data_IF_043915268357
#
_entry.id   IF_043915268357
#
_cell.length_a   1.000
_cell.length_b   1.000
_cell.length_c   1.000
_cell.angle_alpha   90.00
_cell.angle_beta   90.00
_cell.angle_gamma   90.00
#
_symmetry.space_group_name_H-M   'P 1'
#
loop_
_entity.id
_entity.type
_entity.pdbx_description
1 polymer ?
2 polymer ?
3 non-polymer ?
4 non-polymer ?
5 non-polymer ?
6 non-polymer ?
7 water ?
#
# COMPACT_ATOMS: atom_id res chain seq x y z
N UNK A 1 18.24 9.46 12.40
CA UNK A 1 19.00 9.65 11.18
C UNK A 1 19.27 11.10 10.88
N UNK A 2 19.26 11.46 9.59
CA UNK A 2 19.51 12.85 9.21
C UNK A 2 18.38 13.79 9.65
N UNK A 3 17.22 13.27 10.04
CA UNK A 3 16.14 14.11 10.56
C UNK A 3 16.11 14.16 12.07
N UNK A 4 17.08 13.53 12.74
CA UNK A 4 17.06 13.48 14.19
C UNK A 4 17.09 14.83 14.88
N UNK A 5 17.66 15.85 14.23
CA UNK A 5 17.75 17.16 14.86
C UNK A 5 16.54 18.05 14.57
N UNK A 6 15.61 17.60 13.73
CA UNK A 6 14.47 18.44 13.38
C UNK A 6 13.26 18.10 14.24
N UNK A 7 12.54 19.15 14.67
CA UNK A 7 11.32 18.97 15.45
C UNK A 7 10.31 18.10 14.73
N UNK A 8 9.61 17.25 15.50
CA UNK A 8 8.53 16.45 14.92
C UNK A 8 7.55 17.31 14.16
N UNK A 9 7.10 18.41 14.76
CA UNK A 9 6.09 19.24 14.10
C UNK A 9 6.65 19.86 12.82
N UNK A 10 7.94 20.19 12.83
CA UNK A 10 8.58 20.77 11.64
C UNK A 10 8.67 19.73 10.53
N UNK A 11 8.95 18.47 10.90
CA UNK A 11 8.99 17.41 9.90
C UNK A 11 7.62 17.22 9.26
N UNK A 12 6.56 17.23 10.06
CA UNK A 12 5.21 17.08 9.52
C UNK A 12 4.88 18.26 8.61
N UNK A 13 5.21 19.48 9.06
CA UNK A 13 4.96 20.65 8.24
C UNK A 13 5.69 20.55 6.91
N UNK A 14 6.96 20.13 6.93
CA UNK A 14 7.70 20.03 5.69
C UNK A 14 7.22 18.89 4.81
N UNK A 15 6.73 17.80 5.41
CA UNK A 15 6.11 16.75 4.59
C UNK A 15 4.95 17.30 3.79
N UNK A 16 4.12 18.15 4.42
CA UNK A 16 2.98 18.72 3.71
C UNK A 16 3.45 19.67 2.61
N UNK A 17 4.50 20.44 2.87
CA UNK A 17 5.07 21.31 1.84
C UNK A 17 5.62 20.48 0.68
N UNK A 18 6.34 19.40 0.99
CA UNK A 18 6.90 18.55 -0.05
C UNK A 18 5.78 17.93 -0.89
N UNK A 19 4.67 17.54 -0.25
CA UNK A 19 3.53 17.05 -1.02
C UNK A 19 3.02 18.09 -2.01
N UNK A 20 2.92 19.35 -1.57
CA UNK A 20 2.45 20.42 -2.44
C UNK A 20 3.41 20.64 -3.61
N UNK A 21 4.71 20.44 -3.37
CA UNK A 21 5.74 20.59 -4.38
C UNK A 21 5.96 19.33 -5.20
N UNK A 22 5.18 18.27 -4.91
CA UNK A 22 5.33 16.97 -5.56
C UNK A 22 6.77 16.44 -5.42
N UNK A 23 7.34 16.66 -4.24
CA UNK A 23 8.68 16.17 -3.91
C UNK A 23 8.52 14.99 -2.97
N UNK A 24 8.16 13.84 -3.54
CA UNK A 24 7.72 12.72 -2.70
C UNK A 24 8.88 12.02 -2.00
N UNK A 25 10.08 12.00 -2.59
CA UNK A 25 11.24 11.48 -1.87
C UNK A 25 11.50 12.30 -0.62
N UNK A 26 11.47 13.62 -0.73
CA UNK A 26 11.60 14.47 0.46
C UNK A 26 10.48 14.20 1.44
N UNK A 27 9.25 14.12 0.93
CA UNK A 27 8.10 13.87 1.80
C UNK A 27 8.29 12.59 2.60
N UNK A 28 8.78 11.54 1.93
CA UNK A 28 8.97 10.27 2.62
C UNK A 28 10.08 10.37 3.66
N UNK A 29 11.17 11.10 3.33
CA UNK A 29 12.24 11.24 4.30
C UNK A 29 11.77 12.03 5.53
N UNK A 30 10.95 13.06 5.31
CA UNK A 30 10.41 13.82 6.44
C UNK A 30 9.51 12.93 7.31
N UNK A 31 8.62 12.16 6.68
CA UNK A 31 7.71 11.32 7.44
C UNK A 31 8.46 10.18 8.14
N UNK A 32 9.49 9.62 7.51
CA UNK A 32 10.34 8.66 8.21
C UNK A 32 10.94 9.29 9.46
N UNK A 33 11.47 10.52 9.34
CA UNK A 33 11.96 11.22 10.50
C UNK A 33 10.91 11.40 11.58
N UNK A 34 9.68 11.74 11.17
CA UNK A 34 8.61 11.90 12.15
C UNK A 34 8.30 10.58 12.86
N UNK A 35 8.22 9.50 12.10
CA UNK A 35 7.96 8.20 12.72
C UNK A 35 9.04 7.87 13.73
N UNK A 36 10.30 8.11 13.37
CA UNK A 36 11.41 7.76 14.26
C UNK A 36 11.47 8.62 15.50
N UNK A 37 10.65 9.66 15.62
CA UNK A 37 10.52 10.35 16.90
C UNK A 37 9.92 9.45 17.98
N UNK A 38 9.25 8.38 17.59
CA UNK A 38 8.81 7.39 18.53
C UNK A 38 7.38 7.54 19.01
N UNK A 39 6.72 8.66 18.69
CA UNK A 39 5.34 8.84 19.08
C UNK A 39 4.41 8.22 18.04
N UNK A 40 3.22 7.83 18.48
CA UNK A 40 2.23 7.32 17.55
C UNK A 40 1.81 8.41 16.56
N UNK A 41 1.29 8.00 15.41
CA UNK A 41 0.88 8.92 14.38
C UNK A 41 -0.62 9.15 14.42
N UNK A 42 -1.03 10.39 14.18
CA UNK A 42 -2.44 10.70 14.03
C UNK A 42 -2.95 10.18 12.69
N UNK A 43 -4.27 10.24 12.50
CA UNK A 43 -4.85 9.82 11.22
C UNK A 43 -4.24 10.59 10.05
N UNK A 44 -4.14 11.91 10.17
CA UNK A 44 -3.59 12.71 9.08
C UNK A 44 -2.13 12.36 8.83
N UNK A 45 -1.36 12.14 9.89
CA UNK A 45 0.04 11.79 9.73
C UNK A 45 0.22 10.42 9.10
N UNK A 46 -0.62 9.45 9.46
CA UNK A 46 -0.56 8.14 8.80
C UNK A 46 -0.79 8.30 7.31
N UNK A 47 -1.73 9.16 6.92
CA UNK A 47 -2.00 9.33 5.51
C UNK A 47 -0.83 10.03 4.81
N UNK A 48 -0.16 10.98 5.48
CA UNK A 48 1.03 11.58 4.89
C UNK A 48 2.11 10.53 4.66
N UNK A 49 2.32 9.65 5.63
CA UNK A 49 3.31 8.58 5.48
C UNK A 49 2.97 7.70 4.29
N UNK A 50 1.70 7.31 4.18
CA UNK A 50 1.27 6.42 3.11
C UNK A 50 1.40 7.09 1.74
N UNK A 51 0.93 8.33 1.63
CA UNK A 51 1.02 9.05 0.35
C UNK A 51 2.47 9.18 -0.11
N UNK A 52 3.37 9.49 0.82
CA UNK A 52 4.76 9.70 0.44
C UNK A 52 5.38 8.43 -0.13
N UNK A 53 5.30 7.35 0.63
CA UNK A 53 5.95 6.12 0.16
C UNK A 53 5.22 5.51 -1.02
N UNK A 54 3.89 5.67 -1.10
CA UNK A 54 3.15 5.16 -2.25
C UNK A 54 3.67 5.81 -3.53
N UNK A 55 3.92 7.12 -3.48
CA UNK A 55 4.40 7.80 -4.67
C UNK A 55 5.84 7.44 -4.99
N UNK A 56 6.69 7.30 -3.96
CA UNK A 56 8.08 6.90 -4.21
C UNK A 56 8.14 5.52 -4.83
N UNK A 57 7.52 4.52 -4.16
CA UNK A 57 7.60 3.17 -4.70
C UNK A 57 6.80 3.07 -6.00
N UNK A 58 5.77 3.90 -6.17
CA UNK A 58 5.01 3.87 -7.42
C UNK A 58 5.87 4.22 -8.62
N UNK A 59 6.72 5.24 -8.47
CA UNK A 59 7.66 5.57 -9.53
C UNK A 59 8.65 4.46 -9.79
N UNK A 60 9.14 3.81 -8.72
CA UNK A 60 10.08 2.70 -8.89
C UNK A 60 9.43 1.52 -9.58
N UNK A 61 8.20 1.18 -9.17
CA UNK A 61 7.49 0.06 -9.80
C UNK A 61 7.26 0.33 -11.28
N UNK A 62 6.85 1.54 -11.63
CA UNK A 62 6.64 1.87 -13.03
C UNK A 62 7.92 1.75 -13.82
N UNK A 63 9.02 2.25 -13.27
CA UNK A 63 10.32 2.11 -13.94
C UNK A 63 10.73 0.66 -14.08
N UNK A 64 10.58 -0.13 -12.99
CA UNK A 64 10.93 -1.54 -13.04
C UNK A 64 10.13 -2.28 -14.12
N UNK A 65 8.85 -1.93 -14.28
CA UNK A 65 8.04 -2.61 -15.29
C UNK A 65 8.53 -2.28 -16.69
N UNK A 66 8.92 -1.02 -16.93
CA UNK A 66 9.47 -0.64 -18.23
C UNK A 66 10.73 -1.43 -18.50
N UNK A 67 11.64 -1.47 -17.52
CA UNK A 67 12.92 -2.13 -17.73
C UNK A 67 12.76 -3.64 -17.85
N UNK A 68 11.84 -4.21 -17.07
CA UNK A 68 11.59 -5.65 -17.14
C UNK A 68 11.06 -6.03 -18.52
N UNK A 69 10.17 -5.22 -19.08
CA UNK A 69 9.64 -5.51 -20.40
C UNK A 69 10.72 -5.42 -21.47
N UNK A 70 11.58 -4.40 -21.38
CA UNK A 70 12.70 -4.30 -22.31
C UNK A 70 13.61 -5.51 -22.17
N UNK A 71 13.85 -5.95 -20.93
CA UNK A 71 14.73 -7.08 -20.68
C UNK A 71 14.18 -8.37 -21.27
N UNK A 72 12.87 -8.59 -21.15
CA UNK A 72 12.31 -9.82 -21.69
C UNK A 72 12.28 -9.79 -23.22
N UNK A 73 11.99 -8.64 -23.81
CA UNK A 73 12.14 -8.49 -25.25
C UNK A 73 13.59 -8.70 -25.67
N UNK A 74 14.53 -8.27 -24.84
CA UNK A 74 15.95 -8.53 -25.12
C UNK A 74 16.30 -10.01 -25.05
N UNK A 75 15.45 -10.82 -24.41
CA UNK A 75 15.68 -12.26 -24.28
C UNK A 75 14.73 -13.09 -25.14
N UNK A 76 14.06 -12.46 -26.10
CA UNK A 76 13.11 -13.18 -26.95
C UNK A 76 13.79 -13.80 -28.17
N UNK A 81 19.76 -8.89 -28.17
CA UNK A 81 21.04 -9.55 -28.46
C UNK A 81 22.17 -8.92 -27.66
N UNK A 82 21.86 -7.85 -26.94
CA UNK A 82 22.87 -6.96 -26.38
C UNK A 82 23.60 -7.61 -25.20
N UNK A 83 24.31 -6.79 -24.43
CA UNK A 83 25.08 -7.25 -23.30
C UNK A 83 24.31 -7.16 -22.00
N UNK A 84 25.01 -6.93 -20.90
CA UNK A 84 24.39 -7.00 -19.57
C UNK A 84 23.70 -5.74 -19.09
N UNK A 85 23.66 -4.68 -19.90
CA UNK A 85 23.27 -3.37 -19.39
C UNK A 85 21.81 -3.32 -18.95
N UNK A 86 20.90 -3.91 -19.73
CA UNK A 86 19.49 -3.86 -19.38
C UNK A 86 19.26 -4.60 -18.07
N UNK A 87 19.84 -5.80 -17.95
CA UNK A 87 19.72 -6.54 -16.70
C UNK A 87 20.35 -5.78 -15.54
N UNK A 88 21.53 -5.18 -15.76
CA UNK A 88 22.18 -4.44 -14.68
C UNK A 88 21.32 -3.30 -14.20
N UNK A 89 20.74 -2.55 -15.14
CA UNK A 89 19.98 -1.37 -14.75
C UNK A 89 18.63 -1.76 -14.14
N UNK A 90 18.00 -2.81 -14.67
CA UNK A 90 16.79 -3.33 -14.02
C UNK A 90 17.11 -3.78 -12.58
N UNK A 91 18.25 -4.44 -12.39
CA UNK A 91 18.65 -4.86 -11.05
C UNK A 91 18.88 -3.66 -10.14
N UNK A 92 19.46 -2.59 -10.67
CA UNK A 92 19.69 -1.40 -9.87
C UNK A 92 18.37 -0.82 -9.36
N UNK A 93 17.41 -0.63 -10.26
CA UNK A 93 16.11 -0.11 -9.88
C UNK A 93 15.42 -1.07 -8.91
N UNK A 94 15.49 -2.38 -9.20
CA UNK A 94 14.90 -3.38 -8.34
C UNK A 94 15.49 -3.32 -6.92
N UNK A 95 16.80 -3.17 -6.81
CA UNK A 95 17.41 -3.10 -5.48
C UNK A 95 16.95 -1.84 -4.75
N UNK A 96 16.82 -0.74 -5.47
CA UNK A 96 16.36 0.50 -4.84
C UNK A 96 14.91 0.36 -4.38
N UNK A 97 14.07 -0.26 -5.21
CA UNK A 97 12.69 -0.54 -4.82
C UNK A 97 12.64 -1.40 -3.56
N UNK A 98 13.41 -2.48 -3.54
CA UNK A 98 13.43 -3.36 -2.38
C UNK A 98 13.91 -2.60 -1.15
N UNK A 99 14.85 -1.67 -1.33
CA UNK A 99 15.29 -0.88 -0.20
C UNK A 99 14.19 -0.01 0.38
N UNK A 100 13.36 0.58 -0.49
CA UNK A 100 12.27 1.41 0.00
C UNK A 100 11.24 0.54 0.73
N UNK A 101 10.85 -0.58 0.12
CA UNK A 101 9.96 -1.50 0.85
C UNK A 101 10.53 -1.94 2.18
N UNK A 102 11.81 -2.29 2.24
CA UNK A 102 12.41 -2.70 3.52
C UNK A 102 12.35 -1.55 4.53
N UNK A 103 12.55 -0.31 4.06
CA UNK A 103 12.45 0.84 4.95
C UNK A 103 11.05 0.96 5.54
N UNK A 104 10.03 0.90 4.68
CA UNK A 104 8.65 0.99 5.17
C UNK A 104 8.35 -0.15 6.13
N UNK A 105 8.69 -1.38 5.74
CA UNK A 105 8.42 -2.52 6.62
C UNK A 105 9.15 -2.38 7.95
N UNK A 106 10.36 -1.80 7.93
CA UNK A 106 11.08 -1.57 9.16
C UNK A 106 10.41 -0.55 10.07
N UNK A 107 9.83 0.50 9.48
CA UNK A 107 9.09 1.45 10.29
C UNK A 107 7.87 0.78 10.91
N UNK A 108 7.18 -0.05 10.14
CA UNK A 108 6.00 -0.71 10.67
C UNK A 108 6.37 -1.65 11.80
N UNK A 109 7.51 -2.34 11.67
CA UNK A 109 7.95 -3.29 12.67
C UNK A 109 8.61 -2.63 13.87
N UNK A 110 9.08 -1.38 13.71
CA UNK A 110 9.82 -0.66 14.75
C UNK A 110 9.38 0.81 14.80
N UNK A 111 8.24 1.10 15.41
CA UNK A 111 7.41 0.16 16.15
C UNK A 111 5.94 0.50 15.97
N UNK A 112 5.57 0.91 14.75
CA UNK A 112 4.23 1.43 14.54
C UNK A 112 3.16 0.39 14.87
N UNK A 113 3.33 -0.84 14.37
CA UNK A 113 2.26 -1.82 14.53
C UNK A 113 2.07 -2.19 15.99
N UNK A 114 3.17 -2.46 16.70
CA UNK A 114 3.01 -2.93 18.07
C UNK A 114 2.40 -1.88 18.99
N UNK A 115 2.50 -0.59 18.66
CA UNK A 115 1.86 0.42 19.48
C UNK A 115 0.45 0.76 19.02
N UNK A 116 0.01 0.21 17.88
CA UNK A 116 -1.28 0.54 17.29
C UNK A 116 -2.37 -0.31 17.93
N UNK A 117 -3.15 0.30 18.81
CA UNK A 117 -4.20 -0.43 19.52
C UNK A 117 -5.60 -0.18 18.99
N UNK A 118 -5.83 0.98 18.39
CA UNK A 118 -7.14 1.27 17.83
C UNK A 118 -7.29 0.59 16.47
N UNK A 119 -8.51 0.21 16.15
CA UNK A 119 -8.76 -0.48 14.89
C UNK A 119 -8.27 0.33 13.69
N UNK A 120 -8.55 1.64 13.68
CA UNK A 120 -8.21 2.43 12.50
C UNK A 120 -6.70 2.48 12.27
N UNK A 121 -5.91 2.58 13.34
CA UNK A 121 -4.47 2.60 13.14
C UNK A 121 -3.93 1.21 12.85
N UNK A 122 -4.38 0.21 13.60
CA UNK A 122 -3.84 -1.14 13.40
C UNK A 122 -4.16 -1.68 12.02
N UNK A 123 -5.40 -1.49 11.55
CA UNK A 123 -5.75 -1.95 10.21
C UNK A 123 -4.95 -1.19 9.16
N UNK A 124 -4.79 0.12 9.34
CA UNK A 124 -4.01 0.93 8.40
C UNK A 124 -2.60 0.37 8.25
N UNK A 125 -1.93 0.12 9.39
CA UNK A 125 -0.54 -0.32 9.33
C UNK A 125 -0.42 -1.73 8.78
N UNK A 126 -1.35 -2.62 9.16
CA UNK A 126 -1.28 -3.99 8.65
C UNK A 126 -1.55 -4.02 7.15
N UNK A 127 -2.47 -3.17 6.68
CA UNK A 127 -2.67 -3.04 5.24
C UNK A 127 -1.38 -2.58 4.56
N UNK A 128 -0.72 -1.57 5.14
CA UNK A 128 0.56 -1.12 4.60
C UNK A 128 1.56 -2.24 4.54
N UNK A 129 1.63 -3.06 5.59
CA UNK A 129 2.55 -4.18 5.61
C UNK A 129 2.25 -5.16 4.47
N UNK A 130 0.96 -5.47 4.28
CA UNK A 130 0.58 -6.28 3.12
C UNK A 130 1.00 -5.65 1.82
N UNK A 131 0.75 -4.34 1.68
CA UNK A 131 1.07 -3.64 0.44
C UNK A 131 2.56 -3.72 0.12
N UNK A 132 3.42 -3.48 1.11
CA UNK A 132 4.84 -3.41 0.77
C UNK A 132 5.45 -4.81 0.62
N UNK A 133 4.89 -5.83 1.28
CA UNK A 133 5.30 -7.18 0.91
C UNK A 133 4.80 -7.52 -0.49
N UNK A 134 3.62 -7.01 -0.87
CA UNK A 134 3.11 -7.24 -2.22
C UNK A 134 4.03 -6.63 -3.26
N UNK A 135 4.55 -5.42 -3.01
CA UNK A 135 5.48 -4.82 -3.94
C UNK A 135 6.78 -5.63 -4.02
N UNK A 136 7.25 -6.14 -2.88
CA UNK A 136 8.39 -7.04 -2.91
C UNK A 136 8.07 -8.29 -3.72
N UNK A 137 6.86 -8.82 -3.59
CA UNK A 137 6.51 -10.04 -4.33
C UNK A 137 6.49 -9.79 -5.84
N UNK A 138 6.15 -8.58 -6.27
CA UNK A 138 6.08 -8.27 -7.69
C UNK A 138 7.42 -8.47 -8.39
N UNK A 139 8.53 -8.32 -7.66
CA UNK A 139 9.87 -8.44 -8.24
C UNK A 139 10.61 -9.67 -7.74
N UNK A 140 9.99 -10.47 -6.88
CA UNK A 140 10.66 -11.64 -6.32
C UNK A 140 10.59 -12.80 -7.30
N UNK A 141 11.64 -13.62 -7.30
CA UNK A 141 11.73 -14.73 -8.24
C UNK A 141 12.04 -16.01 -7.46
N UNK A 142 11.08 -16.94 -7.47
CA UNK A 142 11.35 -18.30 -7.02
C UNK A 142 10.77 -18.70 -5.68
N UNK A 143 11.66 -19.02 -4.75
CA UNK A 143 11.27 -19.69 -3.50
C UNK A 143 11.02 -18.71 -2.36
N UNK A 144 11.98 -17.82 -2.09
CA UNK A 144 11.63 -16.77 -1.12
C UNK A 144 10.51 -15.88 -1.63
N UNK A 145 10.22 -15.92 -2.94
CA UNK A 145 8.95 -15.40 -3.43
C UNK A 145 7.78 -15.99 -2.65
N UNK A 146 7.86 -17.29 -2.34
CA UNK A 146 6.78 -17.93 -1.58
C UNK A 146 6.62 -17.32 -0.20
N UNK A 147 7.74 -17.10 0.50
CA UNK A 147 7.65 -16.57 1.85
C UNK A 147 7.20 -15.11 1.84
N UNK A 148 7.62 -14.34 0.83
CA UNK A 148 7.17 -12.95 0.73
C UNK A 148 5.67 -12.89 0.49
N UNK A 149 5.17 -13.76 -0.40
CA UNK A 149 3.74 -13.81 -0.68
C UNK A 149 2.97 -14.17 0.58
N UNK A 150 3.50 -15.13 1.36
CA UNK A 150 2.77 -15.48 2.58
C UNK A 150 2.81 -14.37 3.62
N UNK A 151 3.90 -13.60 3.68
CA UNK A 151 3.92 -12.46 4.58
C UNK A 151 2.89 -11.40 4.16
N UNK A 152 2.75 -11.15 2.87
CA UNK A 152 1.71 -10.22 2.44
C UNK A 152 0.33 -10.76 2.81
N UNK A 153 0.07 -12.02 2.48
CA UNK A 153 -1.22 -12.64 2.78
C UNK A 153 -1.54 -12.56 4.26
N UNK A 154 -0.56 -12.89 5.10
CA UNK A 154 -0.77 -12.90 6.55
C UNK A 154 -1.11 -11.50 7.06
N UNK A 155 -0.39 -10.49 6.58
CA UNK A 155 -0.68 -9.13 7.02
C UNK A 155 -2.07 -8.69 6.58
N UNK A 156 -2.40 -8.90 5.30
CA UNK A 156 -3.73 -8.56 4.82
C UNK A 156 -4.81 -9.30 5.60
N UNK A 157 -4.59 -10.60 5.87
CA UNK A 157 -5.61 -11.39 6.56
C UNK A 157 -5.85 -10.87 7.97
N UNK A 158 -4.78 -10.55 8.71
CA UNK A 158 -4.96 -10.00 10.04
C UNK A 158 -5.70 -8.67 9.98
N UNK A 159 -5.35 -7.82 9.02
CA UNK A 159 -6.05 -6.55 8.84
C UNK A 159 -7.53 -6.79 8.54
N UNK A 160 -7.82 -7.75 7.67
CA UNK A 160 -9.20 -8.06 7.32
C UNK A 160 -9.98 -8.52 8.55
N UNK A 161 -9.38 -9.41 9.35
CA UNK A 161 -10.08 -9.93 10.51
C UNK A 161 -10.47 -8.81 11.45
N UNK A 162 -9.54 -7.88 11.71
CA UNK A 162 -9.84 -6.75 12.58
C UNK A 162 -10.90 -5.86 11.96
N UNK A 163 -10.75 -5.55 10.66
CA UNK A 163 -11.67 -4.59 10.05
C UNK A 163 -13.10 -5.12 10.05
N UNK A 164 -13.27 -6.43 9.87
CA UNK A 164 -14.61 -7.01 9.88
C UNK A 164 -15.23 -7.00 11.27
N UNK A 165 -14.41 -7.10 12.32
CA UNK A 165 -14.95 -7.04 13.68
C UNK A 165 -15.19 -5.61 14.16
N UNK A 166 -14.38 -4.65 13.69
CA UNK A 166 -14.33 -3.34 14.34
C UNK A 166 -14.77 -2.17 13.48
N UNK A 167 -14.96 -2.34 12.18
CA UNK A 167 -15.27 -1.24 11.27
C UNK A 167 -16.53 -1.54 10.48
N UNK A 168 -17.33 -0.52 10.17
CA UNK A 168 -18.48 -0.74 9.28
C UNK A 168 -18.00 -1.05 7.88
N UNK A 169 -18.84 -1.71 7.07
CA UNK A 169 -18.41 -2.11 5.72
C UNK A 169 -18.12 -0.96 4.78
N UNK A 170 -18.50 0.27 5.11
CA UNK A 170 -18.21 1.40 4.26
C UNK A 170 -16.96 2.16 4.67
N UNK A 171 -16.33 1.76 5.77
CA UNK A 171 -15.16 2.48 6.23
C UNK A 171 -14.10 2.53 5.14
N UNK A 172 -13.62 3.72 4.74
CA UNK A 172 -12.66 3.78 3.63
C UNK A 172 -11.38 2.97 3.84
N UNK A 173 -10.91 2.85 5.08
CA UNK A 173 -9.74 2.00 5.33
C UNK A 173 -10.09 0.56 5.04
N UNK A 174 -11.23 0.10 5.55
CA UNK A 174 -11.68 -1.26 5.28
C UNK A 174 -11.86 -1.51 3.79
N UNK A 175 -12.44 -0.55 3.07
CA UNK A 175 -12.65 -0.71 1.63
C UNK A 175 -11.32 -0.78 0.88
N UNK A 176 -10.39 0.12 1.22
CA UNK A 176 -9.10 0.13 0.55
C UNK A 176 -8.30 -1.12 0.83
N UNK A 177 -8.39 -1.63 2.05
CA UNK A 177 -7.77 -2.91 2.39
C UNK A 177 -8.33 -4.02 1.52
N UNK A 178 -9.66 -4.11 1.43
CA UNK A 178 -10.26 -5.19 0.64
C UNK A 178 -9.91 -5.05 -0.84
N UNK A 179 -9.91 -3.81 -1.34
CA UNK A 179 -9.46 -3.56 -2.71
C UNK A 179 -8.05 -4.09 -2.92
N UNK A 180 -7.11 -3.73 -2.04
CA UNK A 180 -5.72 -4.14 -2.26
C UNK A 180 -5.52 -5.63 -2.03
N UNK A 181 -6.27 -6.22 -1.08
CA UNK A 181 -6.17 -7.67 -0.89
C UNK A 181 -6.70 -8.39 -2.12
N UNK A 182 -7.74 -7.84 -2.75
CA UNK A 182 -8.26 -8.47 -3.96
C UNK A 182 -7.25 -8.37 -5.10
N UNK A 183 -6.50 -7.27 -5.17
CA UNK A 183 -5.44 -7.16 -6.17
C UNK A 183 -4.33 -8.14 -5.87
N UNK A 184 -3.98 -8.31 -4.59
CA UNK A 184 -3.03 -9.34 -4.21
C UNK A 184 -3.48 -10.69 -4.73
N UNK A 185 -4.75 -11.04 -4.51
CA UNK A 185 -5.21 -12.35 -4.97
C UNK A 185 -5.08 -12.49 -6.48
N UNK A 186 -5.44 -11.44 -7.22
CA UNK A 186 -5.50 -11.55 -8.67
C UNK A 186 -4.10 -11.54 -9.29
N UNK A 187 -3.25 -10.61 -8.84
CA UNK A 187 -1.98 -10.33 -9.49
C UNK A 187 -0.82 -11.14 -8.93
N UNK A 188 -0.86 -11.49 -7.65
CA UNK A 188 0.27 -12.09 -6.95
C UNK A 188 0.02 -13.56 -6.65
N UNK A 189 -1.16 -13.86 -6.08
CA UNK A 189 -1.44 -15.20 -5.56
C UNK A 189 -2.05 -16.12 -6.60
N UNK A 190 -2.22 -15.66 -7.83
CA UNK A 190 -2.83 -16.45 -8.90
C UNK A 190 -4.17 -17.05 -8.44
N UNK A 191 -4.96 -16.24 -7.74
CA UNK A 191 -6.31 -16.62 -7.29
C UNK A 191 -7.34 -15.61 -7.77
N UNK A 192 -7.56 -15.54 -9.09
CA UNK A 192 -8.55 -14.58 -9.60
C UNK A 192 -9.95 -14.82 -9.07
N UNK A 193 -10.35 -16.06 -8.81
CA UNK A 193 -11.70 -16.26 -8.29
C UNK A 193 -11.83 -15.68 -6.88
N UNK A 194 -10.80 -15.86 -6.04
CA UNK A 194 -10.81 -15.24 -4.71
C UNK A 194 -10.82 -13.72 -4.83
N UNK A 195 -10.07 -13.19 -5.79
CA UNK A 195 -10.06 -11.74 -6.01
C UNK A 195 -11.45 -11.22 -6.35
N UNK A 196 -12.12 -11.90 -7.28
CA UNK A 196 -13.45 -11.49 -7.71
C UNK A 196 -14.45 -11.63 -6.58
N UNK A 197 -14.41 -12.75 -5.86
CA UNK A 197 -15.33 -12.96 -4.74
C UNK A 197 -15.17 -11.89 -3.68
N UNK A 198 -13.91 -11.61 -3.31
CA UNK A 198 -13.68 -10.58 -2.30
C UNK A 198 -14.17 -9.21 -2.75
N UNK A 199 -13.88 -8.84 -4.00
CA UNK A 199 -14.28 -7.52 -4.48
C UNK A 199 -15.80 -7.40 -4.53
N UNK A 200 -16.48 -8.48 -4.96
CA UNK A 200 -17.93 -8.43 -5.07
C UNK A 200 -18.59 -8.36 -3.68
N UNK A 201 -18.19 -9.24 -2.76
CA UNK A 201 -18.74 -9.20 -1.41
C UNK A 201 -18.49 -7.85 -0.75
N UNK A 202 -17.28 -7.32 -0.92
CA UNK A 202 -16.95 -6.02 -0.32
C UNK A 202 -17.86 -4.93 -0.88
N UNK A 203 -18.03 -4.92 -2.20
CA UNK A 203 -18.88 -3.92 -2.85
C UNK A 203 -20.31 -4.03 -2.34
N UNK A 204 -20.84 -5.25 -2.30
CA UNK A 204 -22.24 -5.45 -1.95
C UNK A 204 -22.51 -5.09 -0.50
N UNK A 205 -21.60 -5.44 0.41
CA UNK A 205 -21.83 -5.11 1.82
C UNK A 205 -21.68 -3.62 2.05
N UNK A 206 -20.81 -2.94 1.30
CA UNK A 206 -20.74 -1.49 1.42
C UNK A 206 -22.01 -0.84 0.88
N UNK A 207 -22.51 -1.33 -0.26
CA UNK A 207 -23.75 -0.81 -0.83
C UNK A 207 -24.86 -0.76 0.20
N UNK A 208 -25.04 -1.85 0.93
CA UNK A 208 -26.14 -1.98 1.88
C UNK A 208 -25.96 -1.11 3.12
N UNK A 209 -24.78 -0.50 3.31
CA UNK A 209 -24.48 0.34 4.46
C UNK A 209 -24.42 1.83 4.11
N UNK A 210 -24.53 2.18 2.82
CA UNK A 210 -24.41 3.57 2.40
C UNK A 210 -25.48 4.44 3.02
N UNK A 211 -26.65 3.87 3.31
CA UNK A 211 -27.77 4.66 3.82
C UNK A 211 -27.44 5.29 5.17
N UNK A 212 -26.43 4.78 5.87
CA UNK A 212 -26.07 5.28 7.19
C UNK A 212 -25.18 6.49 7.15
N UNK A 213 -24.67 6.85 5.97
CA UNK A 213 -23.59 7.80 5.81
C UNK A 213 -24.08 9.21 5.54
N UNK A 214 -23.30 10.18 6.02
CA UNK A 214 -23.44 11.57 5.61
C UNK A 214 -23.05 11.72 4.14
N UNK A 215 -23.36 12.88 3.58
CA UNK A 215 -23.01 13.14 2.19
C UNK A 215 -21.51 13.06 1.97
N UNK A 216 -20.73 13.54 2.94
CA UNK A 216 -19.27 13.55 2.80
C UNK A 216 -18.71 12.12 2.86
N UNK A 217 -19.13 11.34 3.86
CA UNK A 217 -18.67 9.96 3.94
C UNK A 217 -19.18 9.14 2.77
N UNK A 218 -20.40 9.40 2.32
CA UNK A 218 -20.92 8.74 1.12
C UNK A 218 -19.98 8.93 -0.05
N UNK A 219 -19.47 10.15 -0.24
CA UNK A 219 -18.55 10.41 -1.33
C UNK A 219 -17.23 9.67 -1.14
N UNK A 220 -16.71 9.63 0.10
CA UNK A 220 -15.47 8.91 0.37
C UNK A 220 -15.62 7.43 0.05
N UNK A 221 -16.70 6.80 0.54
CA UNK A 221 -16.90 5.37 0.35
C UNK A 221 -17.17 5.01 -1.10
N UNK A 222 -18.04 5.77 -1.79
CA UNK A 222 -18.38 5.37 -3.15
C UNK A 222 -17.20 5.53 -4.10
N UNK A 223 -16.26 6.43 -3.80
CA UNK A 223 -15.08 6.54 -4.65
C UNK A 223 -14.26 5.26 -4.64
N UNK A 224 -14.11 4.63 -3.47
CA UNK A 224 -13.37 3.37 -3.42
C UNK A 224 -14.20 2.22 -3.98
N UNK A 225 -15.51 2.24 -3.76
CA UNK A 225 -16.37 1.24 -4.37
C UNK A 225 -16.25 1.25 -5.89
N UNK A 226 -16.09 2.43 -6.49
CA UNK A 226 -15.93 2.53 -7.93
C UNK A 226 -14.65 1.81 -8.38
N UNK A 227 -13.60 1.90 -7.58
CA UNK A 227 -12.38 1.16 -7.85
C UNK A 227 -12.60 -0.36 -7.81
N UNK A 228 -13.39 -0.84 -6.83
CA UNK A 228 -13.74 -2.25 -6.82
C UNK A 228 -14.51 -2.62 -8.09
N UNK A 229 -15.49 -1.79 -8.44
CA UNK A 229 -16.29 -2.04 -9.63
C UNK A 229 -15.43 -2.05 -10.89
N UNK A 230 -14.50 -1.09 -11.00
CA UNK A 230 -13.62 -1.03 -12.16
C UNK A 230 -12.82 -2.32 -12.29
N UNK A 231 -12.30 -2.84 -11.17
CA UNK A 231 -11.56 -4.09 -11.23
C UNK A 231 -12.45 -5.25 -11.64
N UNK A 232 -13.65 -5.35 -11.07
CA UNK A 232 -14.55 -6.44 -11.42
C UNK A 232 -14.89 -6.39 -12.91
N UNK A 233 -15.06 -5.19 -13.46
CA UNK A 233 -15.32 -5.04 -14.90
C UNK A 233 -14.12 -5.50 -15.72
N UNK A 234 -12.91 -5.23 -15.23
CA UNK A 234 -11.70 -5.71 -15.88
C UNK A 234 -11.59 -7.23 -15.78
N UNK A 235 -12.02 -7.81 -14.66
CA UNK A 235 -11.74 -9.22 -14.35
C UNK A 235 -12.84 -10.18 -14.80
N UNK A 236 -14.02 -9.68 -15.09
CA UNK A 236 -15.13 -10.56 -15.47
C UNK A 236 -15.72 -10.14 -16.82
N UNK B 5 -5.68 -3.39 -13.28
CA UNK B 5 -5.78 -3.83 -11.90
C UNK B 5 -5.41 -2.70 -10.95
N UNK B 6 -6.41 -1.95 -10.53
CA UNK B 6 -6.16 -0.75 -9.76
C UNK B 6 -6.12 -1.04 -8.26
N UNK B 8 -5.65 0.76 -4.14
CA UNK B 8 -6.19 1.90 -3.40
C UNK B 8 -5.40 3.17 -3.68
N UNK B 9 -6.08 4.31 -3.70
CA UNK B 9 -5.41 5.58 -3.93
C UNK B 9 -4.51 5.98 -2.76
#
# INVERSE_FOLDING_TARGET
GAMGSMERASLIQKAKLAEQAERYEDMAAFMKGAVEKGEELSCEERNLLSVAYKNVVGGQRAAWRVLSSIEQKSNEEGSEEKGPEVREYREKVETELQGVCDTVLGLLDSHLIKEAGDAESRVFYLKMKGDYYRYLAEVATGDDKKRIIDSARSAYQEAMDISKKEMPPTNPIRLGLALNFSVFHYEIANSPEEAISLAKTTFDEAMADLHTLSEDSYKDSTLIMQLLRDNLTLWT
XWVRCLXDHA
#
